data_IF_585214794173
#
_entry.id   IF_585214794173
#
_cell.length_a   1.000
_cell.length_b   1.000
_cell.length_c   1.000
_cell.angle_alpha   90.00
_cell.angle_beta   90.00
_cell.angle_gamma   90.00
#
_symmetry.space_group_name_H-M   'P 1'
#
loop_
_entity.id
_entity.type
_entity.pdbx_description
1 polymer ?
#
# COMPACT_ATOMS: atom_id res chain seq x y z
N UNK A 1 -8.94 14.65 6.30
CA UNK A 1 -7.72 13.72 6.06
C UNK A 1 -7.97 12.98 4.96
N UNK A 2 -7.11 12.74 4.10
CA UNK A 2 -6.74 11.75 2.64
C UNK A 2 -6.84 10.57 2.86
N UNK A 3 -7.63 8.83 2.49
CA UNK A 3 -6.96 8.05 2.66
C UNK A 3 -6.42 7.16 1.39
N UNK A 4 -5.14 6.63 1.66
CA UNK A 4 -4.31 6.19 0.90
C UNK A 4 -3.98 4.71 1.23
N UNK A 5 -3.61 3.88 -0.11
CA UNK A 5 -3.72 2.44 0.08
C UNK A 5 -2.24 2.32 -1.18
N UNK A 6 -1.48 1.88 -0.73
CA UNK A 6 -0.04 1.68 -0.84
C UNK A 6 -0.06 -0.54 -1.03
N UNK A 7 0.35 -0.31 -2.24
CA UNK A 7 0.29 -1.82 -2.66
C UNK A 7 2.20 -2.52 -2.85
N UNK A 8 2.51 -2.87 -1.91
CA UNK A 8 3.73 -3.43 -1.99
C UNK A 8 4.00 -4.74 -3.16
N UNK A 9 4.39 -5.21 -4.21
CA UNK A 9 4.90 -6.27 -4.72
C UNK A 9 6.70 -6.31 -4.99
N UNK A 10 6.91 -7.55 -4.74
CA UNK A 10 8.62 -7.77 -4.40
C UNK A 10 8.61 -7.50 -6.38
N UNK A 11 9.98 -6.77 -6.76
CA UNK A 11 10.42 -6.67 -7.55
C UNK A 11 10.74 -8.22 -8.24
N UNK A 12 10.44 -8.65 -9.62
CA UNK A 12 10.88 -9.68 -10.55
C UNK A 12 12.24 -10.19 -9.85
N UNK A 13 12.62 -11.35 -10.49
CA UNK A 13 13.84 -11.61 -9.47
C UNK A 13 14.30 -12.05 -8.18
N UNK A 14 13.28 -11.32 -7.02
CA UNK A 14 13.06 -10.90 -5.64
C UNK A 14 13.55 -12.89 -5.36
N UNK A 15 14.42 -13.25 -4.26
CA UNK A 15 14.28 -14.53 -4.19
C UNK A 15 14.26 -14.69 -2.51
N UNK A 16 14.46 -15.91 -2.23
CA UNK A 16 13.73 -16.07 -1.19
C UNK A 16 14.48 -15.60 0.31
N UNK A 17 15.54 -15.23 0.07
CA UNK A 17 16.44 -14.52 1.01
C UNK A 17 16.44 -13.10 1.11
N UNK A 18 16.31 -12.47 -0.31
CA UNK A 18 16.14 -11.17 0.21
C UNK A 18 14.25 -11.02 0.64
N UNK A 19 13.27 -12.43 0.19
CA UNK A 19 12.09 -11.86 0.76
C UNK A 19 11.82 -12.32 2.51
N UNK A 20 12.64 -13.07 2.92
CA UNK A 20 13.25 -13.10 4.58
C UNK A 20 13.97 -12.15 5.28
N UNK A 21 15.28 -11.11 3.81
CA UNK A 21 15.27 -9.93 4.93
C UNK A 21 13.88 -8.70 5.02
N UNK A 22 13.17 -8.70 4.15
CA UNK A 22 11.96 -7.99 4.49
C UNK A 22 11.39 -8.17 5.51
N UNK A 23 11.13 -9.33 5.82
CA UNK A 23 10.37 -10.02 7.19
C UNK A 23 10.75 -9.51 8.46
N UNK A 24 12.31 -9.71 8.46
CA UNK A 24 13.14 -9.09 9.00
C UNK A 24 13.72 -7.45 9.57
N UNK A 25 13.41 -6.83 8.40
CA UNK A 25 13.63 -5.53 7.91
C UNK A 25 12.27 -4.55 8.73
N UNK A 26 11.50 -4.79 8.60
CA UNK A 26 10.10 -5.25 9.11
C UNK A 26 9.62 -5.03 10.34
N UNK A 27 10.72 -6.33 11.53
CA UNK A 27 10.11 -6.01 12.54
C UNK A 27 11.26 -4.58 13.02
N UNK A 28 11.94 -4.03 12.63
CA UNK A 28 12.42 -2.72 13.16
C UNK A 28 12.07 -1.29 12.22
N UNK A 29 11.35 -1.76 11.20
CA UNK A 29 10.71 -0.56 10.65
C UNK A 29 9.11 0.13 11.43
N UNK A 30 9.57 1.39 11.18
CA UNK A 30 8.42 2.38 12.05
C UNK A 30 7.88 3.40 10.75
N UNK A 31 6.68 3.03 10.66
CA UNK A 31 5.77 3.90 10.58
C UNK A 31 5.98 5.72 10.47
N UNK A 32 5.40 6.29 9.65
CA UNK A 32 5.72 7.69 9.61
C UNK A 32 4.77 8.24 10.34
N UNK A 33 5.42 9.40 11.63
CA UNK A 33 4.03 9.84 12.79
C UNK A 33 3.45 10.36 12.10
N UNK A 34 3.57 11.14 10.98
CA UNK A 34 2.09 11.90 10.69
C UNK A 34 1.25 10.93 9.84
N UNK A 35 1.49 9.67 9.75
CA UNK A 35 -0.02 8.58 8.77
C UNK A 35 -0.77 8.35 10.11
N UNK A 36 -2.28 8.40 10.35
CA UNK A 36 -3.13 7.68 10.43
C UNK A 36 -2.88 6.29 9.96
N UNK A 37 -2.22 4.97 10.76
CA UNK A 37 -2.64 3.87 10.14
C UNK A 37 -3.45 3.17 10.88
N UNK A 38 -4.28 2.90 9.44
CA UNK A 38 -5.52 2.14 9.40
C UNK A 38 -5.09 0.38 9.22
N UNK A 39 -4.27 0.43 8.64
CA UNK A 39 -4.32 -1.34 8.60
C UNK A 39 -2.41 -1.71 7.35
N UNK A 40 -1.99 -2.50 8.09
CA UNK A 40 -1.28 -3.40 7.59
C UNK A 40 -1.39 -4.62 7.28
N UNK A 41 -1.14 -5.51 5.84
CA UNK A 41 -1.44 -6.80 5.52
C UNK A 41 -0.36 -7.00 4.79
N UNK A 42 0.29 -8.09 5.59
CA UNK A 42 1.02 -9.13 4.57
C UNK A 42 0.61 -10.44 3.93
N UNK A 43 0.59 -10.76 2.87
CA UNK A 43 -0.16 -11.44 2.02
C UNK A 43 0.17 -12.60 1.84
N UNK A 44 -0.35 -14.18 1.46
CA UNK A 44 0.35 -14.88 0.81
C UNK A 44 -0.61 -14.70 -0.38
N UNK A 45 0.39 -13.80 -1.18
CA UNK A 45 -0.47 -14.03 -2.50
C UNK A 45 0.43 -14.70 -3.48
N UNK A 46 0.11 -14.83 -4.79
CA UNK A 46 0.91 -15.88 -6.13
C UNK A 46 2.10 -14.40 -6.17
N UNK A 47 3.01 -15.01 -6.86
CA UNK A 47 4.22 -14.53 -7.17
C UNK A 47 4.19 -12.71 -8.17
N UNK A 48 3.25 -12.77 -8.62
CA UNK A 48 2.75 -11.52 -9.63
C UNK A 48 1.58 -10.37 -9.05
N UNK A 49 0.96 -11.32 -7.45
CA UNK A 49 0.40 -10.16 -6.77
C UNK A 49 0.71 -9.45 -5.84
N UNK A 50 0.42 -7.77 -5.49
CA UNK A 50 1.05 -7.25 -3.86
C UNK A 50 1.11 -8.52 -2.68
N UNK A 51 2.35 -8.40 -2.19
CA UNK A 51 2.46 -8.71 -0.75
C UNK A 51 2.21 -8.26 0.13
N UNK A 52 1.88 -7.34 0.11
CA UNK A 52 2.03 -6.46 1.41
C UNK A 52 1.10 -5.39 1.02
N UNK A 53 -0.02 -4.82 1.74
CA UNK A 53 -1.17 -3.73 1.33
C UNK A 53 -1.15 -3.25 2.95
N UNK A 54 -0.93 -1.52 2.51
CA UNK A 54 -1.01 -0.58 3.55
C UNK A 54 -2.13 0.45 3.74
N UNK A 55 -2.63 0.77 4.53
CA UNK A 55 -3.94 1.72 4.65
C UNK A 55 -3.49 2.39 5.35
N UNK A 56 -3.63 3.85 4.89
CA UNK A 56 -3.27 5.04 5.83
C UNK A 56 -4.29 6.44 6.08
N UNK A 57 -4.29 7.04 6.54
CA UNK A 57 -4.96 8.78 6.56
C UNK A 57 -3.68 9.74 6.21
N UNK A 58 -3.73 10.57 5.55
CA UNK A 58 -3.18 11.97 5.97
C UNK A 58 -3.38 13.03 5.30
N UNK A 59 -2.74 14.31 5.77
CA UNK A 59 -2.86 15.36 4.77
C UNK A 59 -2.75 15.44 3.68
N UNK A 60 -1.22 14.35 3.55
CA UNK A 60 -0.49 15.25 2.23
C UNK A 60 -0.07 13.57 1.85
N UNK A 61 0.99 13.78 0.68
CA UNK A 61 1.29 12.59 0.31
C UNK A 61 2.68 12.26 0.69
N UNK A 62 3.51 12.75 1.66
CA UNK A 62 4.74 12.68 3.06
C UNK A 62 4.89 10.94 2.87
N UNK A 63 3.70 10.55 3.74
CA UNK A 63 3.77 9.16 3.68
C UNK A 63 4.11 7.97 2.59
N UNK A 64 3.66 8.29 1.89
CA UNK A 64 4.18 7.24 0.58
C UNK A 64 5.33 7.65 -0.07
N UNK A 65 5.97 8.82 0.11
CA UNK A 65 7.38 9.03 -0.40
C UNK A 65 8.25 8.23 0.92
N UNK A 66 7.38 8.61 2.08
CA UNK A 66 8.34 7.94 3.39
C UNK A 66 8.65 6.23 3.14
N UNK A 67 7.30 5.64 2.46
CA UNK A 67 7.45 4.29 1.84
C UNK A 67 8.35 3.51 0.80
N UNK A 68 8.26 4.72 -0.16
CA UNK A 68 9.14 4.46 -1.40
C UNK A 68 10.24 4.67 -0.93
N UNK A 69 11.14 5.40 0.00
CA UNK A 69 12.18 5.37 0.60
C UNK A 69 12.83 4.46 1.12
N UNK A 70 11.88 3.52 2.24
CA UNK A 70 11.91 2.80 2.68
C UNK A 70 12.04 1.04 2.40
N UNK A 71 11.60 1.36 1.31
CA UNK A 71 11.16 -0.16 0.99
C UNK A 71 11.62 -0.36 -1.02
N UNK A 72 11.55 0.83 -1.74
CA UNK A 72 11.35 0.49 -3.17
C UNK A 72 12.56 0.29 -3.39
N UNK A 73 13.80 -0.35 -2.75
CA UNK A 73 14.81 -1.08 -2.85
C UNK A 73 14.48 -2.85 -3.42
N UNK A 74 13.47 -3.08 -2.51
CA UNK A 74 12.94 -4.34 -2.83
C UNK A 74 11.50 -4.70 -3.46
N UNK A 75 10.73 -3.43 -3.60
CA UNK A 75 8.99 -3.93 -3.26
C UNK A 75 8.88 -2.57 -4.70
N UNK A 76 8.19 -3.08 -5.42
CA UNK A 76 7.31 -2.09 -6.40
C UNK A 76 6.36 -1.32 -5.61
N UNK A 77 6.25 -0.51 -5.93
CA UNK A 77 4.91 0.17 -4.68
C UNK A 77 4.44 1.61 -5.52
N UNK A 78 2.95 0.98 -5.28
CA UNK A 78 1.84 1.32 -6.05
C UNK A 78 1.10 2.33 -5.30
N UNK A 79 0.63 3.60 -4.97
CA UNK A 79 0.12 4.22 -3.89
C UNK A 79 -1.31 5.09 -5.06
N UNK A 80 -2.06 4.53 -4.06
CA UNK A 80 -3.79 5.12 -4.63
C UNK A 80 -4.53 5.78 -3.73
N UNK A 81 -5.21 6.69 -3.89
CA UNK A 81 -5.83 7.52 -2.70
C UNK A 81 -6.89 6.74 -3.12
N UNK A 82 -7.47 6.19 -1.80
CA UNK A 82 -8.57 5.49 -1.61
C UNK A 82 -10.09 6.07 -1.64
N UNK A 83 -10.62 5.61 -2.28
CA UNK A 83 -12.21 6.23 -2.56
C UNK A 83 -13.18 6.16 -0.80
N UNK A 84 -13.91 6.54 -0.10
CA UNK A 84 -14.57 6.76 0.65
C UNK A 84 -14.75 5.23 1.04
N UNK A 85 -15.49 4.88 2.16
CA UNK A 85 -15.55 3.60 2.81
C UNK A 85 -16.93 3.41 1.82
N UNK A 86 -17.44 2.11 2.11
CA UNK A 86 -18.50 1.66 0.94
C UNK A 86 -19.82 2.38 1.77
N UNK A 87 -19.64 2.84 2.92
CA UNK A 87 -21.26 3.56 3.63
C UNK A 87 -21.27 4.89 2.75
N UNK A 88 -20.40 5.71 2.40
CA UNK A 88 -19.93 6.61 2.00
C UNK A 88 -20.06 6.94 0.80
N UNK A 89 -20.22 5.49 -0.09
CA UNK A 89 -19.86 5.93 -1.74
C UNK A 89 -21.33 7.00 -2.26
N UNK A 90 -21.04 7.73 -3.30
CA UNK A 90 -22.46 8.38 -3.67
C UNK A 90 -23.11 7.40 -4.79
N UNK A 91 -24.01 7.57 -4.42
CA UNK A 91 -25.00 6.84 -5.51
C UNK A 91 -24.37 6.91 -7.19
N UNK A 92 -23.95 7.75 -7.36
CA UNK A 92 -23.43 8.07 -8.96
C UNK A 92 -21.84 7.60 -9.73
N UNK A 93 -21.36 6.84 -7.81
CA UNK A 93 -20.12 6.14 -8.35
C UNK A 93 -20.55 5.07 -9.30
N UNK A 94 -20.84 4.15 -8.91
CA UNK A 94 -21.78 3.17 -10.47
C UNK A 94 -21.59 3.16 -11.70
N UNK A 95 -22.12 4.48 -11.75
CA UNK A 95 -22.00 5.32 -13.50
C UNK A 95 -20.85 5.38 -13.70
N UNK A 96 -19.82 6.30 -12.54
CA UNK A 96 -18.09 6.30 -13.17
C UNK A 96 -17.56 5.04 -13.24
N UNK A 97 -17.65 4.04 -12.44
CA UNK A 97 -17.00 3.00 -12.83
C UNK A 97 -17.60 1.66 -13.81
N UNK A 98 -18.94 2.44 -14.17
CA UNK A 98 -19.46 1.52 -15.43
C UNK A 98 -18.65 2.52 -16.87
N UNK A 99 -18.44 3.80 -16.58
CA UNK A 99 -17.24 4.49 -18.11
C UNK A 99 -16.00 4.20 -17.89
N UNK A 100 -15.77 3.16 -17.15
CA UNK A 100 -14.23 2.86 -16.72
C UNK A 100 -14.14 1.55 -17.47
N UNK A 101 -14.90 1.15 -17.90
CA UNK A 101 -14.74 -0.65 -18.48
C UNK A 101 -15.40 -0.90 -19.81
#
# INVERSE_FOLDING_TARGET
>A
MTLYVAYFKFKPGTNVLQGMEAFERRKTFEHPEHANLLGEYWVNAPEDQPQVVVVWESEDEGPGDYYDAAWGDIFEITIAQATRPVSEIPDDIGETLKSRV
#
